data_IF_329401905337
#
_entry.id   IF_329401905337
#
_cell.length_a   1.000
_cell.length_b   1.000
_cell.length_c   1.000
_cell.angle_alpha   90.00
_cell.angle_beta   90.00
_cell.angle_gamma   90.00
#
_symmetry.space_group_name_H-M   'P 1'
#
loop_
_entity.id
_entity.type
_entity.pdbx_description
1 polymer ?
#
# COMPACT_ATOMS: atom_id res chain seq x y z
N UNK A 1 65.41 -30.04 53.08
CA UNK A 1 64.08 -30.38 52.27
C UNK A 1 63.91 -28.98 51.71
N UNK A 2 64.37 -29.69 49.93
CA UNK A 2 63.88 -28.73 49.06
C UNK A 2 62.52 -29.13 48.06
N UNK A 3 61.68 -28.40 48.31
CA UNK A 3 60.54 -28.55 47.43
C UNK A 3 60.72 -27.78 46.11
N UNK A 4 60.72 -28.56 45.03
CA UNK A 4 60.61 -27.85 43.48
C UNK A 4 58.93 -28.11 43.20
N UNK A 5 58.48 -26.68 42.86
CA UNK A 5 57.25 -26.61 42.12
C UNK A 5 57.67 -26.76 40.91
N UNK A 6 56.82 -27.35 40.04
CA UNK A 6 56.76 -27.78 38.48
C UNK A 6 55.66 -26.91 38.27
N UNK A 7 55.73 -25.96 37.66
CA UNK A 7 55.02 -24.89 36.90
C UNK A 7 54.23 -25.60 35.40
N UNK A 8 53.08 -26.60 35.62
CA UNK A 8 52.65 -26.19 34.26
C UNK A 8 52.40 -25.29 33.18
N UNK A 9 52.58 -24.99 32.19
CA UNK A 9 52.01 -23.64 31.35
C UNK A 9 51.13 -24.77 30.29
N UNK A 10 49.88 -24.04 30.77
CA UNK A 10 48.51 -24.30 29.50
C UNK A 10 48.64 -23.42 29.01
N UNK A 11 48.97 -23.94 27.35
CA UNK A 11 48.89 -23.43 26.03
C UNK A 11 47.25 -23.40 25.65
N UNK A 12 47.18 -21.88 25.95
CA UNK A 12 45.78 -21.57 25.21
C UNK A 12 45.91 -21.25 23.98
N UNK A 13 45.49 -22.52 23.19
CA UNK A 13 45.35 -22.43 21.35
C UNK A 13 44.23 -21.48 21.38
N UNK A 14 44.10 -20.10 20.88
CA UNK A 14 43.51 -19.48 19.96
C UNK A 14 43.22 -20.07 18.55
N UNK A 15 41.92 -21.28 18.71
CA UNK A 15 41.17 -20.81 17.45
C UNK A 15 40.89 -20.16 16.85
N UNK A 16 41.51 -19.65 15.68
CA UNK A 16 41.50 -19.05 14.82
C UNK A 16 39.68 -19.16 14.22
N UNK A 17 38.71 -19.25 14.77
CA UNK A 17 37.24 -19.22 14.14
C UNK A 17 37.40 -18.71 12.44
N UNK A 18 37.66 -19.34 11.84
CA UNK A 18 37.44 -18.95 10.16
C UNK A 18 36.19 -19.05 9.91
N UNK A 19 35.96 -17.46 9.61
CA UNK A 19 34.05 -17.57 9.48
C UNK A 19 34.10 -18.55 7.90
N UNK A 20 33.33 -19.18 7.87
CA UNK A 20 33.34 -20.54 6.22
C UNK A 20 32.96 -18.99 5.35
N UNK A 21 33.92 -18.97 4.60
CA UNK A 21 33.71 -18.46 3.41
C UNK A 21 32.27 -18.56 2.55
N UNK A 22 31.48 -18.01 1.90
CA UNK A 22 30.86 -18.07 1.49
C UNK A 22 30.78 -19.29 0.11
N UNK A 23 30.12 -20.07 -0.06
CA UNK A 23 30.28 -20.87 -1.36
C UNK A 23 29.21 -19.49 -2.16
N UNK A 24 29.53 -20.50 -4.05
CA UNK A 24 28.83 -19.43 -5.12
C UNK A 24 27.15 -19.51 -4.98
N UNK A 25 26.62 -21.39 -4.56
CA UNK A 25 25.21 -21.49 -4.29
C UNK A 25 24.92 -20.56 -3.42
N UNK A 26 25.01 -20.69 -2.24
CA UNK A 26 24.97 -20.06 -0.83
C UNK A 26 24.94 -18.39 -0.69
N UNK A 27 25.83 -18.05 -1.62
CA UNK A 27 26.02 -16.68 -1.85
C UNK A 27 25.01 -15.95 -2.79
N UNK A 28 24.28 -16.89 -3.84
CA UNK A 28 23.42 -16.58 -4.94
C UNK A 28 21.48 -16.99 -3.63
N UNK A 29 21.64 -18.17 -3.49
CA UNK A 29 20.36 -18.07 -2.51
C UNK A 29 20.43 -16.91 -1.21
N UNK A 30 21.34 -16.83 -0.49
CA UNK A 30 21.28 -15.51 0.02
C UNK A 30 21.00 -13.93 -0.76
N UNK A 31 21.60 -13.78 -1.68
CA UNK A 31 21.08 -12.70 -2.89
C UNK A 31 19.79 -12.60 -3.14
N UNK A 32 19.13 -13.98 -3.43
CA UNK A 32 17.88 -14.03 -3.73
C UNK A 32 16.90 -13.69 -2.29
N UNK A 33 16.94 -14.30 -0.90
CA UNK A 33 16.73 -14.07 -0.02
C UNK A 33 16.43 -12.24 -0.01
N UNK A 34 18.04 -11.82 -0.08
CA UNK A 34 18.12 -10.01 0.48
C UNK A 34 17.44 -9.22 -0.54
N UNK A 35 16.91 -10.04 -1.43
CA UNK A 35 16.01 -9.37 -2.76
C UNK A 35 14.83 -9.01 -2.04
N UNK A 36 14.42 -10.70 -2.09
CA UNK A 36 12.97 -10.20 -1.64
C UNK A 36 12.38 -9.24 -0.35
N UNK A 37 13.74 -9.48 0.66
CA UNK A 37 13.62 -8.79 1.85
C UNK A 37 13.32 -7.41 1.46
N UNK A 38 14.39 -6.86 0.86
CA UNK A 38 14.52 -5.33 0.79
C UNK A 38 13.55 -4.50 -0.26
N UNK A 39 12.70 -5.27 -1.16
CA UNK A 39 12.42 -5.01 -2.42
C UNK A 39 11.02 -3.79 -1.89
N UNK A 40 10.41 -4.31 -1.04
CA UNK A 40 9.06 -3.28 -0.70
C UNK A 40 9.82 -2.43 -0.23
N UNK A 41 11.08 -1.89 0.61
CA UNK A 41 11.48 -0.68 1.01
C UNK A 41 11.76 0.21 -0.42
N UNK A 42 12.41 -0.66 -0.85
CA UNK A 42 13.31 0.03 -2.49
C UNK A 42 12.21 0.87 -3.26
N UNK A 43 10.97 0.05 -3.42
CA UNK A 43 9.69 0.50 -4.13
C UNK A 43 8.61 1.37 -3.41
N UNK A 44 8.79 1.72 -1.95
CA UNK A 44 8.81 2.70 -1.34
C UNK A 44 8.98 4.04 -1.48
N UNK A 45 10.34 3.65 -1.75
CA UNK A 45 11.32 5.27 -1.89
C UNK A 45 11.33 5.45 -3.59
N UNK A 46 10.75 4.77 -4.14
CA UNK A 46 10.29 5.24 -5.64
C UNK A 46 9.51 5.79 -5.33
N UNK A 47 8.16 5.98 -4.34
CA UNK A 47 7.37 6.70 -4.56
C UNK A 47 7.22 7.89 -3.59
N UNK A 48 7.90 7.81 -2.43
CA UNK A 48 8.92 8.87 -1.74
C UNK A 48 9.43 9.77 -2.40
N UNK A 49 10.55 9.48 -3.32
CA UNK A 49 11.38 10.24 -4.13
C UNK A 49 10.56 11.01 -4.83
N UNK A 50 9.75 10.74 -5.81
CA UNK A 50 8.29 10.83 -6.74
C UNK A 50 7.77 11.80 -5.73
N UNK A 51 7.40 11.50 -4.87
CA UNK A 51 6.59 13.18 -3.95
C UNK A 51 7.22 14.38 -4.04
N UNK A 52 8.48 13.53 -3.07
CA UNK A 52 9.34 14.80 -1.97
C UNK A 52 10.02 15.68 -3.24
N UNK A 53 9.84 15.37 -4.36
CA UNK A 53 10.75 15.80 -5.52
C UNK A 53 9.42 17.44 -6.14
N UNK A 54 8.31 17.31 -5.10
CA UNK A 54 7.15 18.17 -6.09
C UNK A 54 6.72 18.80 -4.36
N UNK A 55 6.39 18.25 -3.24
CA UNK A 55 6.06 18.49 -1.75
C UNK A 55 6.91 18.36 -0.74
N UNK A 56 6.74 19.49 -0.05
CA UNK A 56 8.01 19.74 1.28
C UNK A 56 7.54 18.26 2.21
N UNK A 57 8.45 17.54 3.40
CA UNK A 57 8.06 16.89 4.20
C UNK A 57 7.28 18.04 5.52
N UNK A 58 6.60 16.73 6.34
CA UNK A 58 5.70 17.37 7.22
C UNK A 58 4.74 18.48 6.21
N UNK A 59 4.18 18.47 5.26
CA UNK A 59 3.18 19.13 5.00
C UNK A 59 2.16 18.43 4.16
N UNK A 60 0.57 18.81 4.54
CA UNK A 60 -0.04 17.81 3.83
C UNK A 60 -0.83 18.79 2.95
N UNK A 61 -0.91 17.80 1.47
CA UNK A 61 -1.29 18.16 0.46
C UNK A 61 -2.98 17.94 0.44
N UNK A 62 -3.92 18.62 0.20
CA UNK A 62 -5.14 17.59 -0.04
C UNK A 62 -5.59 18.39 -1.06
N UNK A 63 -6.21 17.50 -2.14
CA UNK A 63 -6.41 17.49 -3.64
C UNK A 63 -8.18 17.51 -3.59
N UNK A 64 -8.83 18.54 -3.59
CA UNK A 64 -10.41 18.51 -3.58
C UNK A 64 -11.38 18.48 -5.07
N UNK A 65 -10.85 17.14 -5.77
CA UNK A 65 -11.02 16.63 -6.82
C UNK A 65 -11.28 15.28 -6.98
N UNK A 66 -11.93 14.66 -7.83
CA UNK A 66 -11.87 13.24 -7.83
C UNK A 66 -11.24 13.39 -9.32
N UNK A 67 -10.84 11.43 -9.09
CA UNK A 67 -9.94 11.75 -10.12
C UNK A 67 -11.00 11.19 -11.58
N UNK A 68 -9.79 11.57 -13.07
CA UNK A 68 -10.74 11.36 -13.75
C UNK A 68 -9.87 10.68 -15.05
N UNK A 69 -10.07 10.50 -16.39
CA UNK A 69 -9.60 9.74 -17.60
C UNK A 69 -8.09 10.11 -18.01
N UNK A 70 -7.86 11.65 -17.33
CA UNK A 70 -6.74 12.40 -17.85
C UNK A 70 -5.86 12.32 -17.11
N UNK A 71 -5.82 11.08 -15.74
CA UNK A 71 -5.22 10.81 -14.33
C UNK A 71 -4.25 9.73 -14.90
N UNK A 72 -3.64 10.06 -15.66
CA UNK A 72 -2.52 8.42 -15.79
C UNK A 72 -1.56 8.15 -15.27
N UNK A 73 -0.83 8.77 -14.12
CA UNK A 73 0.19 8.32 -13.17
C UNK A 73 0.05 7.82 -12.32
N UNK A 74 -1.26 6.68 -12.11
CA UNK A 74 -1.03 6.27 -10.72
C UNK A 74 -2.46 5.26 -12.21
N UNK A 75 -2.10 3.57 -11.40
CA UNK A 75 -3.16 3.09 -11.94
C UNK A 75 -4.48 1.87 -11.03
N UNK A 76 -5.29 1.93 -11.50
CA UNK A 76 -6.57 1.87 -11.10
C UNK A 76 -7.38 2.81 -10.49
N UNK A 77 -6.97 4.37 -10.62
CA UNK A 77 -7.10 5.40 -9.80
C UNK A 77 -8.53 5.63 -9.54
N UNK A 78 -8.69 5.83 -8.21
CA UNK A 78 -10.22 5.77 -7.07
C UNK A 78 -10.86 7.07 -7.79
N UNK A 79 -11.96 7.05 -8.11
CA UNK A 79 -13.09 8.14 -8.11
C UNK A 79 -14.07 8.12 -7.17
N UNK A 80 -13.96 7.84 -5.70
CA UNK A 80 -15.27 7.94 -4.67
C UNK A 80 -14.56 8.83 -3.93
N UNK A 81 -13.13 8.67 -3.76
CA UNK A 81 -12.79 9.78 -2.40
C UNK A 81 -11.58 11.13 -2.78
N UNK A 82 -11.53 12.22 -2.54
CA UNK A 82 -10.72 13.03 -2.06
C UNK A 82 -9.10 12.74 -1.44
N UNK A 83 -8.12 12.66 -1.67
CA UNK A 83 -6.69 12.75 -1.14
C UNK A 83 -6.20 13.51 -0.69
N UNK A 84 -5.75 13.33 0.57
CA UNK A 84 -4.98 13.83 1.18
C UNK A 84 -3.51 13.12 1.37
N UNK A 85 -2.58 13.80 1.63
CA UNK A 85 -0.94 13.30 1.59
C UNK A 85 0.13 13.74 2.00
N UNK A 86 1.08 13.44 2.66
CA UNK A 86 2.27 13.70 3.40
C UNK A 86 3.25 12.89 4.05
N UNK A 87 4.56 13.25 3.09
CA UNK A 87 5.46 12.25 4.09
C UNK A 87 6.05 13.12 5.07
N UNK A 88 6.12 12.69 5.97
CA UNK A 88 6.56 12.89 7.41
C UNK A 88 7.94 12.61 7.62
N UNK A 89 8.69 13.31 7.86
CA UNK A 89 10.23 13.08 8.36
C UNK A 89 9.94 13.46 10.05
N UNK A 90 10.48 12.31 10.24
CA UNK A 90 10.30 11.69 11.85
C UNK A 90 11.51 12.36 12.87
N UNK A 91 12.57 12.56 12.00
CA UNK A 91 14.13 12.41 12.61
C UNK A 91 14.39 13.71 13.40
N UNK A 92 13.77 14.89 13.58
CA UNK A 92 13.40 15.84 14.41
C UNK A 92 12.81 16.08 15.34
N UNK A 93 11.32 15.80 14.97
CA UNK A 93 10.74 15.97 16.10
C UNK A 93 9.30 15.15 15.24
N UNK A 94 8.52 14.91 16.40
CA UNK A 94 7.08 14.34 16.09
C UNK A 94 6.59 15.35 15.41
N UNK A 95 5.28 14.87 14.59
CA UNK A 95 4.35 15.88 13.67
C UNK A 95 3.09 15.50 14.61
N UNK A 96 1.96 16.47 14.38
CA UNK A 96 0.72 16.31 14.64
C UNK A 96 -0.23 16.53 13.87
N UNK A 97 -1.18 15.52 13.41
CA UNK A 97 -2.33 15.75 12.51
C UNK A 97 -3.72 15.97 13.26
N UNK A 98 -4.44 17.31 13.14
CA UNK A 98 -5.49 17.86 13.58
C UNK A 98 -6.50 17.33 12.84
N UNK A 99 -7.09 16.49 13.26
CA UNK A 99 -8.86 16.50 12.07
C UNK A 99 -10.27 17.11 12.65
N UNK A 100 -10.87 17.89 12.03
CA UNK A 100 -11.86 17.93 12.49
C UNK A 100 -12.85 16.77 12.62
N UNK A 101 -14.15 17.11 13.52
CA UNK A 101 -15.12 16.45 13.27
C UNK A 101 -15.80 15.97 11.77
N UNK A 102 -16.09 14.94 11.81
CA UNK A 102 -16.63 14.28 10.08
C UNK A 102 -17.62 13.73 10.66
N UNK A 103 -18.49 13.84 10.31
CA UNK A 103 -20.05 13.17 10.50
C UNK A 103 -20.21 12.88 9.60
N UNK A 104 -20.93 11.48 9.13
CA UNK A 104 -21.83 11.10 8.54
C UNK A 104 -20.93 11.05 7.01
N UNK A 105 -19.97 10.57 7.08
CA UNK A 105 -18.87 10.90 5.62
C UNK A 105 -17.71 9.23 6.66
N UNK A 106 -17.69 8.90 5.00
CA UNK A 106 -16.07 8.35 5.67
C UNK A 106 -14.56 8.60 5.29
N UNK A 107 -14.57 9.02 6.24
CA UNK A 107 -12.60 9.29 6.23
C UNK A 107 -11.90 8.26 6.63
N UNK A 108 -10.21 8.28 6.14
CA UNK A 108 -9.10 7.62 6.53
C UNK A 108 -7.84 8.16 6.18
N UNK A 109 -7.24 8.36 7.24
CA UNK A 109 -5.66 8.19 6.91
C UNK A 109 -4.73 7.44 7.44
N UNK A 110 -4.59 6.55 6.26
CA UNK A 110 -3.49 5.33 6.64
C UNK A 110 -1.76 5.79 6.76
N UNK A 111 -1.23 5.50 7.61
CA UNK A 111 -0.14 5.75 8.18
C UNK A 111 0.68 4.45 7.77
N UNK A 112 1.87 4.61 6.62
CA UNK A 112 2.62 3.79 5.96
C UNK A 112 4.41 3.68 6.43
N UNK A 113 4.74 2.47 7.07
CA UNK A 113 6.20 3.11 7.12
C UNK A 113 7.15 2.35 5.83
N UNK A 114 8.25 2.58 6.10
CA UNK A 114 9.17 2.39 5.12
C UNK A 114 9.25 0.78 4.67
N UNK A 115 8.35 -0.29 5.41
CA UNK A 115 8.96 -1.59 4.89
C UNK A 115 7.34 -2.03 4.14
N UNK A 116 6.06 -0.45 4.24
CA UNK A 116 4.74 -1.05 3.44
C UNK A 116 4.31 -1.41 4.35
N UNK A 117 3.97 -1.76 5.52
CA UNK A 117 3.37 -1.79 7.11
C UNK A 117 2.46 -0.64 7.42
N UNK A 118 1.14 -0.90 7.31
CA UNK A 118 -0.01 0.03 7.65
C UNK A 118 0.46 -0.37 8.95
N UNK A 119 0.70 1.09 9.82
CA UNK A 119 1.47 0.98 11.29
C UNK A 119 -0.23 1.55 11.84
N UNK A 120 -1.04 2.50 11.29
CA UNK A 120 -2.34 2.29 12.12
C UNK A 120 -3.35 3.38 11.22
N UNK A 121 -4.52 3.61 11.39
CA UNK A 121 -5.35 4.33 10.90
C UNK A 121 -5.98 5.14 12.01
N UNK A 122 -6.57 6.74 11.17
CA UNK A 122 -6.79 7.58 11.83
C UNK A 122 -8.27 7.72 11.20
N UNK A 123 -9.49 7.80 11.79
CA UNK A 123 -10.76 7.26 10.71
C UNK A 123 -11.58 7.12 11.28
N UNK A 124 -12.77 7.14 10.19
CA UNK A 124 -14.30 6.45 10.66
C UNK A 124 -14.28 5.35 11.84
N UNK A 125 -13.37 3.85 11.20
CA UNK A 125 -13.48 2.96 12.03
C UNK A 125 -12.62 2.67 12.94
N UNK A 126 -11.30 3.65 12.81
CA UNK A 126 -10.17 3.21 13.85
C UNK A 126 -10.52 4.12 15.11
N UNK A 127 -10.88 5.72 14.96
CA UNK A 127 -10.89 6.58 16.00
C UNK A 127 -12.62 7.39 16.03
N UNK A 128 -13.11 6.89 15.30
CA UNK A 128 -14.33 7.66 15.28
C UNK A 128 -14.81 8.78 14.20
N UNK A 129 -15.90 9.69 14.40
CA UNK A 129 -15.98 11.20 13.76
C UNK A 129 -15.99 12.25 14.39
N UNK A 130 -15.17 11.96 15.48
CA UNK A 130 -15.20 13.08 16.48
C UNK A 130 -13.61 13.99 16.12
N UNK A 131 -13.71 15.09 16.63
CA UNK A 131 -12.54 16.18 16.23
C UNK A 131 -11.42 15.53 17.21
N UNK A 132 -9.94 15.53 16.97
CA UNK A 132 -9.25 14.57 17.50
C UNK A 132 -7.53 15.17 16.81
N UNK A 133 -6.63 15.09 18.20
CA UNK A 133 -5.15 15.67 17.41
C UNK A 133 -4.94 14.51 17.66
N UNK A 134 -3.70 13.94 17.09
CA UNK A 134 -3.15 12.58 16.76
C UNK A 134 -1.31 12.48 16.62
N UNK A 135 -0.40 12.49 17.90
CA UNK A 135 0.75 12.32 17.44
C UNK A 135 1.05 11.78 16.90
N UNK A 136 1.81 11.71 16.17
CA UNK A 136 2.80 10.95 15.41
C UNK A 136 4.07 10.54 15.74
N UNK A 137 5.06 9.80 16.31
CA UNK A 137 6.10 9.98 16.88
C UNK A 137 7.59 8.42 15.74
N UNK A 138 8.76 9.04 15.77
CA UNK A 138 9.70 8.04 15.12
C UNK A 138 10.55 7.38 16.27
N UNK A 139 10.85 6.31 15.82
CA UNK A 139 11.93 5.43 16.84
C UNK A 139 12.96 6.12 17.70
N UNK A 140 13.44 7.36 17.27
CA UNK A 140 13.87 8.12 18.34
C UNK A 140 13.57 9.04 19.34
N UNK A 141 12.19 8.99 19.23
CA UNK A 141 11.65 9.60 20.14
C UNK A 141 10.97 8.57 21.79
N UNK A 142 11.87 9.42 22.54
CA UNK A 142 12.17 8.86 24.26
C UNK A 142 11.14 9.75 25.39
N UNK A 143 10.20 10.60 24.50
CA UNK A 143 9.67 11.76 25.41
C UNK A 143 8.51 10.84 26.06
N UNK A 144 7.76 11.08 26.98
CA UNK A 144 6.48 11.06 27.55
C UNK A 144 5.21 10.91 26.20
N UNK A 145 4.57 10.39 26.56
CA UNK A 145 3.23 10.71 25.79
C UNK A 145 2.69 12.18 26.61
N UNK A 146 2.99 13.28 25.67
CA UNK A 146 2.15 14.14 26.08
C UNK A 146 0.58 14.15 26.64
N UNK A 147 0.03 15.13 27.47
CA UNK A 147 -1.31 14.96 27.18
C UNK A 147 -1.81 15.79 26.50
N UNK A 148 -3.54 15.70 26.19
CA UNK A 148 -4.00 16.14 25.23
C UNK A 148 -4.19 15.70 23.62
N UNK A 149 -3.29 14.38 23.84
CA UNK A 149 -3.82 13.93 22.05
C UNK A 149 -4.72 13.12 22.39
N UNK A 150 -5.76 12.63 20.92
CA UNK A 150 -6.31 11.39 21.37
C UNK A 150 -5.62 10.31 21.38
N UNK A 151 -4.40 9.73 20.45
CA UNK A 151 -3.50 8.97 20.11
C UNK A 151 -2.07 9.78 20.40
N UNK A 152 -1.24 8.58 20.19
CA UNK A 152 0.23 8.51 20.35
C UNK A 152 0.34 7.39 19.11
N UNK A 153 0.65 7.79 18.08
CA UNK A 153 1.55 6.64 16.72
C UNK A 153 2.51 6.50 16.67
N UNK A 154 3.20 5.13 17.31
CA UNK A 154 4.64 5.10 17.42
C UNK A 154 5.12 4.41 15.57
N UNK A 155 6.26 5.65 14.99
CA UNK A 155 6.33 4.53 14.01
C UNK A 155 7.91 3.94 14.28
N UNK A 156 7.93 2.78 13.73
CA UNK A 156 9.92 2.25 14.01
C UNK A 156 10.27 2.64 12.84
N UNK A 157 9.54 3.37 11.67
CA UNK A 157 10.48 3.91 10.66
C UNK A 157 10.89 5.83 10.63
N UNK A 158 11.43 6.56 10.59
CA UNK A 158 11.99 7.90 10.56
C UNK A 158 11.12 8.43 9.56
N UNK A 159 10.83 7.68 8.46
CA UNK A 159 9.87 7.88 7.10
C UNK A 159 8.77 7.15 7.59
N UNK A 160 7.80 8.14 6.94
CA UNK A 160 6.35 7.50 7.47
C UNK A 160 5.45 8.41 6.04
N UNK A 161 4.64 7.34 5.19
CA UNK A 161 4.25 8.01 4.26
C UNK A 161 2.64 7.95 4.83
N UNK A 162 1.54 9.16 4.95
CA UNK A 162 0.58 9.54 5.38
C UNK A 162 -0.03 9.83 4.33
N UNK A 163 -1.42 9.01 4.02
CA UNK A 163 -2.21 8.84 2.72
C UNK A 163 -3.80 8.96 3.49
N UNK A 164 -4.75 9.94 3.07
CA UNK A 164 -5.89 10.53 3.53
C UNK A 164 -7.02 10.17 2.30
N UNK A 165 -7.53 9.55 3.05
CA UNK A 165 -9.18 9.43 1.91
C UNK A 165 -10.53 10.03 2.36
N UNK A 166 -11.19 11.10 1.85
CA UNK A 166 -12.09 11.82 2.23
C UNK A 166 -13.20 11.31 1.35
N UNK A 167 -14.16 10.62 1.61
CA UNK A 167 -15.28 10.06 0.38
C UNK A 167 -16.16 10.85 -0.26
N UNK A 168 -16.91 11.26 -0.95
CA UNK A 168 -17.59 12.16 -1.98
C UNK A 168 -18.59 11.33 -2.34
N UNK A 169 -19.35 11.91 -2.25
CA UNK A 169 -21.08 11.31 -2.25
C UNK A 169 -21.96 11.99 -3.80
N UNK A 170 -21.01 11.88 -4.81
CA UNK A 170 -21.59 13.06 -6.20
C UNK A 170 -20.90 14.03 -6.27
N UNK A 171 -21.37 14.57 -6.99
CA UNK A 171 -21.00 15.69 -7.44
C UNK A 171 -21.39 17.07 -6.76
N UNK A 172 -22.94 17.04 -6.21
CA UNK A 172 -23.40 18.05 -5.58
C UNK A 172 -22.65 17.94 -4.20
N UNK A 173 -21.56 16.93 -3.66
CA UNK A 173 -21.44 16.57 -2.27
C UNK A 173 -19.76 17.45 -1.85
N UNK A 174 -19.22 17.71 -3.33
CA UNK A 174 -18.24 17.57 -3.48
C UNK A 174 -17.24 18.98 -2.82
N UNK A 175 -18.33 20.11 -2.46
CA UNK A 175 -17.94 21.23 -1.86
C UNK A 175 -17.90 21.34 -0.46
N UNK A 176 -18.95 20.26 -0.11
CA UNK A 176 -18.99 19.79 1.57
C UNK A 176 -17.48 18.70 1.71
N UNK A 177 -17.19 18.03 1.22
CA UNK A 177 -16.30 17.03 0.93
C UNK A 177 -14.97 18.08 1.24
N UNK A 178 -14.83 18.97 0.10
CA UNK A 178 -13.49 19.84 0.53
C UNK A 178 -13.55 21.09 1.48
N UNK A 179 -14.74 21.19 2.46
CA UNK A 179 -14.69 21.63 3.81
C UNK A 179 -14.28 20.86 4.80
N UNK A 180 -14.25 19.62 4.51
CA UNK A 180 -13.94 18.87 5.45
C UNK A 180 -11.86 18.38 5.38
N UNK A 181 -11.32 18.46 3.99
CA UNK A 181 -10.47 19.04 3.33
C UNK A 181 -9.95 19.83 4.38
N UNK A 182 -10.16 20.97 4.26
CA UNK A 182 -9.51 22.16 5.21
C UNK A 182 -9.71 22.42 6.10
N UNK A 183 -10.36 21.59 6.72
CA UNK A 183 -9.96 21.40 8.04
C UNK A 183 -9.05 20.40 8.50
N UNK A 184 -8.42 20.15 8.11
CA UNK A 184 -7.09 18.95 8.07
C UNK A 184 -5.97 19.85 8.44
N UNK A 185 -5.32 19.52 9.22
CA UNK A 185 -3.81 20.65 9.66
C UNK A 185 -2.93 19.52 9.99
N UNK A 186 -1.63 19.18 9.36
CA UNK A 186 -0.34 18.76 10.18
C UNK A 186 0.71 19.74 10.40
N UNK A 187 1.46 19.73 11.36
CA UNK A 187 1.98 20.69 12.22
C UNK A 187 3.10 19.93 13.15
N UNK A 188 4.31 20.35 13.48
CA UNK A 188 5.16 19.71 14.04
C UNK A 188 5.13 19.89 15.31
N UNK A 189 5.59 19.17 16.23
CA UNK A 189 4.86 19.17 17.51
C UNK A 189 5.44 20.46 18.55
N UNK A 190 6.37 21.04 18.15
CA UNK A 190 6.98 22.30 18.83
C UNK A 190 6.00 23.18 18.53
N UNK A 191 5.60 23.82 17.14
CA UNK A 191 4.63 24.63 16.91
C UNK A 191 3.42 24.32 17.49
N UNK A 192 3.02 23.21 18.13
CA UNK A 192 1.56 22.96 19.00
C UNK A 192 1.35 23.47 20.08
N UNK A 193 2.71 23.18 20.69
CA UNK A 193 2.86 23.25 22.44
C UNK A 193 3.60 24.53 22.98
N UNK A 194 4.08 25.20 21.53
CA UNK A 194 4.57 26.55 21.73
C UNK A 194 6.08 26.68 22.03
N UNK A 195 7.09 25.19 22.16
CA UNK A 195 8.07 24.84 22.58
C UNK A 195 9.40 25.43 21.41
N UNK A 196 10.14 25.83 21.41
CA UNK A 196 11.40 26.33 20.65
C UNK A 196 11.71 24.63 19.58
N UNK A 197 11.66 25.00 18.40
CA UNK A 197 11.60 23.79 17.54
C UNK A 197 13.46 23.04 17.80
N UNK A 198 13.39 21.99 17.59
CA UNK A 198 14.75 21.65 17.10
C UNK A 198 15.51 22.08 16.19
N UNK A 199 17.35 22.13 16.33
CA UNK A 199 18.15 22.45 15.63
C UNK A 199 17.70 21.36 14.14
N UNK A 200 17.75 22.44 12.82
CA UNK A 200 17.31 22.07 11.56
C UNK A 200 18.35 20.62 11.33
N UNK A 201 18.05 19.02 10.92
CA UNK A 201 19.18 18.45 10.52
C UNK A 201 19.42 18.97 9.31
N UNK A 202 20.39 18.80 8.82
CA UNK A 202 21.35 18.16 6.72
C UNK A 202 19.67 17.72 6.40
N UNK A 203 19.39 18.27 4.68
CA UNK A 203 18.00 18.09 3.76
C UNK A 203 18.42 16.58 4.21
N UNK A 204 16.88 15.44 4.06
CA UNK A 204 17.10 14.04 3.83
C UNK A 204 17.62 13.89 1.99
N UNK A 205 18.82 13.24 2.09
CA UNK A 205 19.04 13.00 0.56
C UNK A 205 17.95 11.24 0.06
N UNK A 206 17.24 11.48 -0.53
CA UNK A 206 16.56 10.26 -1.00
C UNK A 206 17.54 9.37 -2.03
N UNK A 207 17.98 8.49 -1.97
CA UNK A 207 18.27 7.64 -3.13
C UNK A 207 17.87 8.09 -4.68
N UNK A 208 18.77 7.68 -5.56
CA UNK A 208 18.05 7.72 -6.87
C UNK A 208 17.59 6.55 -7.24
N UNK A 209 16.08 6.63 -7.85
CA UNK A 209 15.22 5.89 -8.72
C UNK A 209 16.16 4.69 -9.14
N UNK A 210 15.68 3.61 -8.45
CA UNK A 210 16.49 2.00 -8.98
C UNK A 210 15.06 1.35 -9.79
N UNK A 211 15.53 1.37 -10.63
CA UNK A 211 14.25 0.37 -11.19
C UNK A 211 14.78 -1.13 -11.39
N UNK A 212 13.46 -1.40 -9.89
CA UNK A 212 13.22 -2.69 -9.80
C UNK A 212 12.84 -3.79 -10.78
N UNK A 213 12.27 -3.42 -11.64
CA UNK A 213 11.71 -4.22 -12.99
C UNK A 213 12.32 -4.78 -14.29
N UNK A 214 13.26 -3.76 -14.33
CA UNK A 214 13.61 -3.72 -15.80
C UNK A 214 15.27 -3.71 -15.74
N UNK A 215 15.81 -3.03 -14.67
CA UNK A 215 17.23 -2.88 -14.13
C UNK A 215 18.28 -3.67 -13.72
N UNK A 216 19.51 -3.94 -13.73
CA UNK A 216 19.79 -4.78 -12.92
C UNK A 216 19.76 -4.79 -11.72
N UNK A 217 18.95 -6.27 -11.10
CA UNK A 217 18.79 -6.61 -9.70
C UNK A 217 19.26 -6.56 -8.80
N UNK A 218 20.72 -6.40 -8.66
CA UNK A 218 21.52 -6.13 -7.62
C UNK A 218 21.70 -4.75 -7.49
N UNK A 219 21.55 -3.89 -8.07
CA UNK A 219 21.49 -2.26 -7.92
C UNK A 219 20.39 -1.89 -6.75
N UNK A 220 19.44 -2.37 -6.49
CA UNK A 220 18.15 -2.65 -5.43
C UNK A 220 19.01 -2.34 -4.39
N UNK A 221 20.03 -3.29 -3.81
CA UNK A 221 20.98 -3.47 -2.91
C UNK A 221 21.64 -1.89 -2.70
N UNK A 222 22.10 -1.14 -3.31
CA UNK A 222 22.22 0.06 -3.10
C UNK A 222 21.53 0.92 -2.48
N UNK A 223 20.70 0.93 -3.02
CA UNK A 223 19.14 1.69 -2.60
C UNK A 223 18.37 1.52 -1.01
N UNK A 224 18.66 -0.04 -1.15
CA UNK A 224 18.00 -0.48 0.28
C UNK A 224 19.19 -0.01 1.29
N UNK A 225 20.44 -0.47 0.99
CA UNK A 225 21.57 -0.12 1.75
C UNK A 225 21.46 1.43 2.62
N UNK A 226 21.22 2.64 1.35
CA UNK A 226 21.42 4.23 2.03
C UNK A 226 19.68 4.19 3.03
N UNK A 227 18.91 3.43 2.88
CA UNK A 227 17.60 3.86 3.25
C UNK A 227 17.67 2.80 4.41
N UNK A 228 18.18 1.73 4.79
CA UNK A 228 18.24 0.61 5.98
C UNK A 228 18.04 1.49 7.24
N UNK A 229 19.39 2.81 7.57
CA UNK A 229 19.15 3.58 8.75
C UNK A 229 18.18 4.35 9.05
N UNK A 230 16.87 4.74 7.65
CA UNK A 230 16.15 5.35 8.58
C UNK A 230 14.97 4.27 9.00
N UNK A 231 14.90 2.68 9.41
CA UNK A 231 14.36 2.27 9.93
C UNK A 231 14.51 1.47 11.39
N UNK A 232 14.02 1.29 12.46
CA UNK A 232 14.25 0.50 13.65
C UNK A 232 13.89 -0.70 13.17
N UNK A 233 14.78 -2.02 12.74
CA UNK A 233 14.82 -3.62 12.23
C UNK A 233 14.15 -4.12 13.42
N UNK A 234 13.37 -5.31 13.66
CA UNK A 234 13.34 -6.09 14.64
C UNK A 234 14.34 -7.17 15.05
N UNK A 235 14.14 -7.94 16.02
CA UNK A 235 15.62 -8.58 16.18
C UNK A 235 15.58 -9.54 15.64
N UNK A 236 14.91 -10.47 14.55
CA UNK A 236 14.34 -11.27 13.55
C UNK A 236 14.81 -10.43 12.08
N UNK A 237 14.40 -9.35 12.06
CA UNK A 237 15.53 -8.58 10.85
C UNK A 237 16.79 -8.48 11.31
N UNK A 238 17.23 -8.09 12.33
CA UNK A 238 18.95 -7.88 12.62
C UNK A 238 19.56 -9.39 12.18
N UNK A 239 19.29 -10.34 11.98
CA UNK A 239 19.44 -11.65 12.03
C UNK A 239 19.78 -11.54 10.51
N UNK A 240 18.49 -11.68 10.06
CA UNK A 240 18.75 -11.42 8.25
C UNK A 240 19.64 -10.37 7.33
N UNK A 241 19.60 -9.14 8.64
CA UNK A 241 20.69 -8.28 7.88
C UNK A 241 21.96 -8.11 8.35
N UNK A 242 22.71 -9.35 9.29
CA UNK A 242 23.84 -9.68 9.48
C UNK A 242 24.34 -10.73 8.53
N UNK A 243 23.53 -11.19 8.31
CA UNK A 243 23.20 -12.47 7.25
C UNK A 243 23.99 -11.91 5.85
N UNK A 244 23.05 -11.12 5.63
CA UNK A 244 23.07 -10.94 3.90
C UNK A 244 24.28 -9.92 4.22
N UNK A 245 25.02 -9.02 5.15
CA UNK A 245 26.33 -8.15 4.99
C UNK A 245 27.43 -9.00 4.89
N UNK A 246 27.44 -10.41 4.37
CA UNK A 246 27.91 -11.25 4.22
C UNK A 246 28.39 -10.74 2.10
N UNK A 247 27.45 -10.66 2.07
CA UNK A 247 26.98 -9.92 0.36
C UNK A 247 26.99 -8.77 0.12
N UNK A 248 27.36 -7.96 1.08
CA UNK A 248 27.56 -6.68 0.82
C UNK A 248 26.03 -5.65 1.10
N UNK A 249 24.89 -6.15 1.42
CA UNK A 249 23.72 -5.87 1.70
C UNK A 249 24.07 -5.56 3.09
N UNK A 250 24.11 -3.93 3.79
CA UNK A 250 24.46 -3.31 4.91
C UNK A 250 24.10 -2.05 5.09
N UNK A 251 22.97 -1.68 6.59
CA UNK A 251 22.66 -0.68 5.90
C UNK A 251 23.64 0.35 6.38
N UNK A 252 23.67 1.35 5.81
CA UNK A 252 24.56 2.74 5.81
C UNK A 252 25.69 2.38 4.94
N UNK A 253 26.21 1.62 4.39
CA UNK A 253 27.11 1.51 3.53
C UNK A 253 26.87 1.50 2.07
N UNK A 254 27.68 2.10 1.15
CA UNK A 254 27.63 1.18 -0.26
C UNK A 254 27.70 -0.07 -0.62
N UNK A 255 26.99 -0.16 -1.70
CA UNK A 255 26.77 -1.58 -1.82
C UNK A 255 27.98 -1.82 -2.36
N UNK A 256 28.49 -3.10 -2.09
CA UNK A 256 29.77 -4.03 -3.03
C UNK A 256 29.66 -5.39 -2.44
N UNK A 257 29.55 -6.39 -3.52
CA UNK A 257 29.57 -7.73 -3.05
C UNK A 257 30.62 -7.97 -3.67
N UNK A 258 31.28 -9.21 -2.68
CA UNK A 258 33.05 -9.67 -2.60
C UNK A 258 33.01 -9.95 -4.42
N UNK A 259 34.31 -9.75 -4.23
CA UNK A 259 34.45 -9.90 -5.79
C UNK A 259 34.26 -11.43 -6.73
N UNK A 260 35.30 -12.58 -6.14
CA UNK A 260 34.74 -13.72 -6.27
C UNK A 260 32.97 -14.13 -6.16
N UNK A 261 32.08 -13.89 -5.39
CA UNK A 261 31.05 -14.00 -5.26
C UNK A 261 30.04 -13.08 -5.85
N UNK A 262 30.60 -11.85 -7.09
CA UNK A 262 29.58 -10.93 -7.52
C UNK A 262 28.60 -11.63 -8.82
N UNK A 263 29.07 -12.24 -9.22
CA UNK A 263 28.48 -12.97 -10.54
C UNK A 263 27.03 -13.70 -9.41
N UNK A 264 27.41 -15.03 -8.20
CA UNK A 264 26.24 -15.53 -8.29
C UNK A 264 24.98 -14.34 -7.03
N UNK A 265 26.12 -13.18 -6.84
CA UNK A 265 25.20 -12.39 -5.96
C UNK A 265 23.99 -11.82 -7.29
N UNK A 266 24.78 -11.16 -8.45
CA UNK A 266 23.61 -10.93 -9.55
C UNK A 266 23.00 -11.82 -10.09
N UNK A 267 23.15 -13.20 -9.97
CA UNK A 267 22.05 -14.28 -10.43
C UNK A 267 21.22 -14.40 -9.08
N UNK A 268 21.24 -14.12 -8.11
CA UNK A 268 21.14 -14.44 -6.95
C UNK A 268 19.71 -13.53 -6.95
N UNK A 269 19.83 -11.92 -7.07
CA UNK A 269 19.41 -11.06 -6.94
C UNK A 269 17.84 -10.97 -7.91
N UNK A 270 17.93 -11.62 -9.52
CA UNK A 270 18.07 -11.55 -10.46
C UNK A 270 16.60 -13.04 -9.77
N UNK A 271 17.16 -13.95 -9.67
CA UNK A 271 16.31 -15.00 -9.16
C UNK A 271 15.12 -14.58 -8.01
N UNK A 272 15.18 -13.55 -7.53
CA UNK A 272 14.50 -12.59 -6.22
C UNK A 272 13.44 -11.70 -6.82
N UNK A 273 13.89 -11.07 -7.95
CA UNK A 273 13.30 -10.40 -8.72
C UNK A 273 12.08 -11.43 -9.14
N UNK A 274 12.31 -12.05 -10.13
CA UNK A 274 11.26 -13.51 -10.64
C UNK A 274 10.34 -14.07 -9.65
N UNK A 275 10.84 -14.00 -8.33
CA UNK A 275 9.73 -14.90 -7.28
C UNK A 275 9.06 -13.95 -6.93
N UNK A 276 9.64 -12.65 -6.92
CA UNK A 276 8.84 -11.43 -6.57
C UNK A 276 7.34 -11.22 -7.74
N UNK A 277 8.23 -11.24 -8.75
CA UNK A 277 6.86 -10.82 -10.16
C UNK A 277 6.03 -12.25 -10.15
N UNK A 278 6.72 -13.42 -9.69
CA UNK A 278 5.91 -15.10 -10.25
C UNK A 278 4.62 -14.45 -8.84
N UNK A 279 5.12 -14.69 -7.19
CA UNK A 279 4.34 -14.35 -6.15
C UNK A 279 3.32 -13.28 -6.61
N UNK A 280 3.38 -12.16 -6.87
CA UNK A 280 2.51 -11.02 -7.61
C UNK A 280 1.13 -11.28 -8.50
N UNK A 281 1.89 -12.72 -9.01
CA UNK A 281 1.02 -13.27 -9.55
C UNK A 281 0.11 -13.88 -9.77
N UNK A 282 0.40 -14.64 -8.16
CA UNK A 282 -0.43 -15.69 -7.36
C UNK A 282 -0.88 -15.13 -5.77
N UNK A 283 -0.86 -13.71 -5.47
CA UNK A 283 -2.03 -13.29 -4.69
C UNK A 283 -3.09 -13.55 -4.03
N UNK A 284 -4.05 -14.04 -5.21
CA UNK A 284 -5.39 -14.46 -5.52
C UNK A 284 -5.35 -15.37 -6.28
N UNK A 285 -6.05 -16.31 -6.24
CA UNK A 285 -7.01 -17.00 -6.73
C UNK A 285 -7.94 -16.86 -7.35
N UNK A 286 -8.41 -16.91 -8.69
CA UNK A 286 -9.68 -16.42 -9.45
C UNK A 286 -10.80 -17.51 -9.00
N UNK A 287 -11.82 -16.73 -8.99
CA UNK A 287 -13.19 -17.30 -8.84
C UNK A 287 -14.85 -17.29 -8.95
N UNK A 288 -14.91 -17.50 -9.99
CA UNK A 288 -16.48 -17.36 -11.10
C UNK A 288 -16.23 -15.69 -11.82
N UNK A 289 -14.64 -15.55 -12.15
CA UNK A 289 -14.40 -14.24 -12.98
C UNK A 289 -13.57 -13.20 -11.95
N UNK A 290 -13.57 -13.42 -10.19
CA UNK A 290 -13.77 -12.55 -9.88
C UNK A 290 -11.73 -12.86 -8.87
N UNK A 291 -11.07 -11.83 -9.24
CA UNK A 291 -9.76 -11.75 -7.95
C UNK A 291 -9.85 -11.26 -7.06
N UNK A 292 -10.26 -11.98 -5.98
CA UNK A 292 -10.29 -11.39 -4.10
C UNK A 292 -9.03 -10.31 -4.14
N UNK A 293 -9.44 -9.87 -2.46
CA UNK A 293 -8.28 -8.89 -2.34
C UNK A 293 -7.29 -10.24 -1.54
N UNK A 294 -5.67 -10.44 -1.61
CA UNK A 294 -5.34 -11.09 -0.58
C UNK A 294 -5.57 -10.75 0.63
N UNK A 295 -5.35 -11.92 1.34
CA UNK A 295 -5.48 -11.65 2.68
C UNK A 295 -4.23 -11.33 3.63
N UNK A 296 -4.43 -10.73 4.42
CA UNK A 296 -2.44 -9.76 5.29
C UNK A 296 -2.05 -8.94 4.41
N UNK A 297 -2.98 -8.36 3.45
CA UNK A 297 -2.20 -6.94 2.91
C UNK A 297 -2.00 -5.65 3.95
N UNK A 298 -1.14 -5.19 4.14
CA UNK A 298 -0.86 -4.26 4.95
C UNK A 298 -0.15 -4.46 6.46
N UNK A 299 -0.13 -6.27 6.90
CA UNK A 299 0.21 -6.70 8.23
C UNK A 299 0.94 -7.60 7.54
N UNK A 300 1.85 -7.37 7.56
CA UNK A 300 2.70 -8.60 6.79
C UNK A 300 3.26 -9.22 7.75
N UNK A 301 4.22 -8.81 9.09
CA UNK A 301 4.94 -10.10 10.00
C UNK A 301 6.28 -10.16 9.24
N UNK A 302 6.77 -11.31 9.17
CA UNK A 302 7.92 -11.89 8.63
C UNK A 302 7.56 -12.07 7.45
N UNK A 303 6.68 -12.11 6.84
CA UNK A 303 6.14 -12.53 5.56
C UNK A 303 6.44 -11.63 4.61
N UNK A 304 8.32 -11.81 4.44
CA UNK A 304 8.76 -10.28 3.00
C UNK A 304 8.35 -10.80 1.38
N UNK A 305 7.63 -12.18 1.67
CA UNK A 305 7.57 -12.43 0.08
C UNK A 305 5.70 -11.98 -0.34
N UNK A 306 5.47 -11.61 0.51
CA UNK A 306 4.24 -11.60 0.41
C UNK A 306 3.51 -10.37 0.46
N UNK A 307 4.85 -9.22 1.17
CA UNK A 307 5.23 -7.88 1.10
C UNK A 307 5.86 -7.09 0.08
N UNK A 308 6.82 -7.83 -0.04
CA UNK A 308 7.10 -7.89 -1.22
C UNK A 308 6.14 -7.70 -2.97
N UNK A 309 5.79 -8.84 -2.62
CA UNK A 309 4.73 -9.30 -4.12
C UNK A 309 3.02 -8.16 -4.45
N UNK A 310 3.30 -8.17 -2.74
CA UNK A 310 2.02 -6.58 -2.67
C UNK A 310 2.57 -5.57 -2.99
N UNK A 311 3.82 -4.79 -2.05
CA UNK A 311 4.05 -3.78 -3.24
C UNK A 311 5.23 -3.74 -4.78
N UNK A 312 4.84 -5.28 -5.26
CA UNK A 312 4.80 -5.38 -6.50
C UNK A 312 3.88 -4.68 -7.52
N UNK A 313 2.32 -4.95 -6.99
CA UNK A 313 1.38 -5.22 -7.83
C UNK A 313 0.39 -3.64 -7.24
N UNK A 314 -0.01 -4.08 -5.47
CA UNK A 314 -0.68 -3.14 -5.05
C UNK A 314 -0.35 -2.01 -4.10
N UNK A 315 1.19 -1.36 -4.06
CA UNK A 315 1.54 -0.81 -2.92
C UNK A 315 0.44 0.14 -2.56
N UNK A 316 0.64 0.12 -1.08
CA UNK A 316 -0.45 0.91 -0.27
C UNK A 316 -1.82 0.22 -0.31
N UNK A 317 -2.14 -1.10 -0.46
CA UNK A 317 -3.57 -1.53 -0.44
C UNK A 317 -3.70 -1.26 1.15
N UNK A 318 -5.08 -1.53 1.73
CA UNK A 318 -5.79 -0.92 2.57
C UNK A 318 -5.89 -2.27 3.60
N UNK A 319 -5.86 -2.69 4.91
CA UNK A 319 -5.81 -3.58 5.22
C UNK A 319 -7.48 -4.29 5.48
N UNK A 320 -7.09 -5.73 5.01
CA UNK A 320 -9.14 -6.01 4.94
C UNK A 320 -9.85 -5.39 5.40
N UNK A 321 -10.24 -5.16 6.89
CA UNK A 321 -11.05 -4.58 7.82
C UNK A 321 -11.39 -3.13 7.38
N UNK A 322 -10.39 -2.20 6.69
CA UNK A 322 -10.35 -1.12 6.58
C UNK A 322 -11.03 -0.79 4.43
N UNK A 323 -10.50 -1.86 3.91
CA UNK A 323 -11.15 -1.68 2.99
C UNK A 323 -10.72 -3.22 1.76
N UNK A 324 -11.94 -3.40 0.80
CA UNK A 324 -11.38 -4.51 0.26
C UNK A 324 -11.42 -4.21 -1.30
N UNK A 325 -10.92 -5.15 -2.55
CA UNK A 325 -10.48 -4.43 -3.72
C UNK A 325 -10.71 -6.02 -4.63
N UNK A 326 -11.06 -6.08 -4.76
CA UNK A 326 -12.23 -7.64 -5.85
C UNK A 326 -11.95 -6.59 -7.14
N UNK A 327 -11.23 -7.57 -8.06
CA UNK A 327 -11.01 -7.52 -9.12
C UNK A 327 -11.95 -8.06 -10.18
N UNK A 328 -12.85 -7.77 -11.23
CA UNK A 328 -13.09 -8.90 -12.29
C UNK A 328 -11.91 -8.59 -13.95
N UNK A 329 -11.71 -9.85 -14.21
CA UNK A 329 -11.43 -9.75 -15.64
C UNK A 329 -11.68 -10.65 -16.55
N UNK A 330 -12.49 -11.33 -16.02
CA UNK A 330 -13.42 -12.33 -16.55
C UNK A 330 -14.80 -12.89 -16.48
N UNK A 331 -15.67 -12.58 -17.53
CA UNK A 331 -17.08 -13.32 -17.14
C UNK A 331 -17.45 -14.52 -16.71
N UNK A 332 -18.67 -15.17 -16.25
CA UNK A 332 -18.73 -16.15 -15.59
C UNK A 332 -18.42 -17.56 -16.38
N UNK A 333 -18.10 -17.52 -17.98
CA UNK A 333 -17.82 -18.29 -18.56
C UNK A 333 -16.15 -18.43 -18.74
N UNK A 334 -15.48 -18.12 -17.82
CA UNK A 334 -14.18 -17.10 -18.03
C UNK A 334 -13.47 -16.73 -19.52
N UNK A 335 -14.51 -15.78 -19.94
CA UNK A 335 -13.92 -15.33 -20.93
C UNK A 335 -13.68 -13.60 -20.59
N UNK A 336 -12.58 -13.16 -21.11
CA UNK A 336 -12.17 -11.55 -20.95
C UNK A 336 -13.15 -11.02 -21.16
N UNK A 337 -13.44 -10.12 -20.34
CA UNK A 337 -14.46 -8.79 -20.15
C UNK A 337 -14.14 -7.54 -21.43
N UNK A 338 -14.91 -7.44 -22.54
CA UNK A 338 -14.69 -6.96 -23.78
C UNK A 338 -15.99 -6.23 -24.30
N UNK A 339 -15.98 -4.73 -24.23
CA UNK A 339 -16.83 -3.89 -24.51
C UNK A 339 -17.82 -4.19 -26.10
N UNK A 340 -17.13 -5.00 -26.64
CA UNK A 340 -17.84 -5.55 -27.99
C UNK A 340 -18.96 -6.26 -27.11
N UNK A 341 -19.10 -6.39 -26.00
CA UNK A 341 -20.43 -7.80 -26.08
C UNK A 341 -20.93 -6.29 -24.67
N UNK A 342 -22.67 -6.87 -23.83
CA UNK A 342 -22.92 -6.25 -23.19
C UNK A 342 -22.94 -7.18 -21.91
N UNK A 343 -23.06 -7.01 -20.83
CA UNK A 343 -23.08 -7.98 -19.72
C UNK A 343 -24.04 -7.29 -18.26
N UNK A 344 -24.39 -8.17 -17.94
CA UNK A 344 -25.03 -8.09 -16.32
C UNK A 344 -24.44 -8.56 -15.09
N UNK A 345 -24.07 -7.05 -14.59
CA UNK A 345 -23.71 -7.73 -13.03
C UNK A 345 -24.55 -7.71 -12.23
N UNK A 346 -25.29 -8.94 -11.49
CA UNK A 346 -26.41 -8.68 -10.68
C UNK A 346 -26.44 -9.11 -8.98
N UNK A 347 -26.82 -8.32 -7.86
CA UNK A 347 -27.13 -8.28 -6.90
C UNK A 347 -28.09 -9.04 -6.19
N UNK A 348 -27.88 -10.55 -6.20
CA UNK A 348 -29.51 -10.92 -5.24
C UNK A 348 -30.16 -10.22 -3.92
N UNK A 349 -31.53 -10.18 -4.01
CA UNK A 349 -31.92 -9.24 -3.02
C UNK A 349 -31.04 -10.18 -1.33
N UNK A 350 -30.67 -8.73 -0.76
CA UNK A 350 -30.19 -9.31 0.98
C UNK A 350 -28.74 -9.44 0.55
N UNK A 351 -28.33 -9.44 -1.01
CA UNK A 351 -26.29 -9.95 -1.00
C UNK A 351 -26.07 -8.73 -1.83
N UNK A 352 -26.64 -7.66 -1.70
CA UNK A 352 -25.34 -6.17 -2.03
C UNK A 352 -24.18 -6.46 -0.77
N UNK A 353 -23.35 -5.85 -1.93
CA UNK A 353 -21.73 -6.04 -1.03
C UNK A 353 -21.96 -5.48 0.78
N UNK A 354 -21.47 -6.31 1.52
CA UNK A 354 -21.77 -6.41 3.28
C UNK A 354 -20.84 -5.04 3.56
N UNK A 355 -20.98 -3.87 3.89
CA UNK A 355 -20.14 -2.83 3.84
C UNK A 355 -20.70 -1.86 5.66
N UNK A 356 -19.54 -1.38 6.13
CA UNK A 356 -20.17 -0.24 7.06
C UNK A 356 -20.01 1.31 6.46
N UNK A 357 -19.44 1.39 5.73
CA UNK A 357 -19.35 2.68 4.77
C UNK A 357 -20.15 2.86 3.46
N UNK A 358 -19.41 2.38 2.50
CA UNK A 358 -20.25 2.43 1.19
C UNK A 358 -19.06 1.32 0.23
N UNK A 359 -20.00 1.22 -0.81
CA UNK A 359 -19.31 -0.17 -1.70
C UNK A 359 -19.33 1.24 -3.45
N UNK A 360 -18.57 0.71 -4.05
CA UNK A 360 -18.55 1.06 -5.47
C UNK A 360 -17.89 -0.18 -6.73
N UNK A 361 -18.14 0.03 -7.97
CA UNK A 361 -17.97 -0.52 -8.66
C UNK A 361 -17.32 0.21 -9.78
N UNK A 362 -16.23 0.31 -9.74
CA UNK A 362 -15.46 1.30 -10.91
C UNK A 362 -14.95 0.50 -12.04
N UNK A 363 -15.08 0.49 -13.29
CA UNK A 363 -14.58 0.49 -14.40
C UNK A 363 -13.60 1.32 -15.08
N UNK A 364 -12.44 0.05 -15.68
CA UNK A 364 -11.06 0.51 -16.37
C UNK A 364 -10.84 -0.06 -17.80
N UNK A 365 -10.38 1.25 -18.20
CA UNK A 365 -9.43 0.23 -19.57
C UNK A 365 -8.99 -1.30 -19.24
N UNK A 366 -9.11 -2.02 -19.79
CA UNK A 366 -8.07 -3.46 -19.53
C UNK A 366 -6.75 -3.14 -19.82
N UNK A 367 -5.87 -2.49 -20.56
CA UNK A 367 -4.85 -2.58 -21.06
C UNK A 367 -4.07 -1.51 -20.15
N UNK A 368 -4.17 -0.41 -20.00
CA UNK A 368 -3.85 0.99 -19.58
C UNK A 368 -4.14 1.06 -17.94
N UNK A 369 -5.28 0.26 -17.33
CA UNK A 369 -5.94 0.55 -15.96
C UNK A 369 -6.42 1.88 -15.66
N UNK A 370 -6.70 2.42 -16.76
CA UNK A 370 -6.81 3.67 -16.59
C UNK A 370 -8.21 4.16 -16.53
N UNK A 371 -8.78 5.37 -16.19
CA UNK A 371 -10.55 5.50 -15.97
C UNK A 371 -10.40 5.83 -17.75
N UNK A 372 -11.87 5.52 -18.21
CA UNK A 372 -12.22 5.32 -19.82
C UNK A 372 -13.38 6.59 -19.42
N UNK A 373 -13.03 7.48 -20.41
CA UNK A 373 -14.25 9.00 -21.15
C UNK A 373 -15.19 7.95 -21.66
N UNK A 374 -15.99 8.73 -21.31
CA UNK A 374 -17.57 8.49 -21.36
C UNK A 374 -18.44 9.72 -21.57
N UNK A 375 -19.47 9.40 -22.73
CA UNK A 375 -20.52 10.72 -22.61
C UNK A 375 -21.45 11.10 -21.55
N UNK A 376 -20.97 10.34 -20.55
CA UNK A 376 -21.95 10.75 -19.29
C UNK A 376 -21.09 11.07 -18.07
N UNK A 377 -19.94 11.11 -18.14
CA UNK A 377 -18.45 11.47 -17.95
C UNK A 377 -18.94 10.36 -16.06
N UNK A 378 -19.62 8.89 -16.47
CA UNK A 378 -20.01 8.00 -15.27
C UNK A 378 -18.61 6.92 -15.37
N UNK A 379 -17.59 7.18 -14.26
CA UNK A 379 -16.63 5.65 -14.06
C UNK A 379 -16.76 4.60 -13.28
N UNK A 380 -17.88 5.37 -12.20
CA UNK A 380 -18.13 3.97 -11.27
C UNK A 380 -19.70 4.26 -10.88
N UNK A 381 -20.33 2.91 -10.69
CA UNK A 381 -21.70 2.61 -9.88
C UNK A 381 -21.62 2.24 -8.36
N UNK A 382 -22.49 2.79 -7.48
CA UNK A 382 -22.16 2.40 -6.06
C UNK A 382 -23.70 2.96 -5.11
N UNK A 383 -23.48 2.32 -4.01
CA UNK A 383 -24.61 2.36 -2.94
C UNK A 383 -25.25 4.04 -2.70
N UNK A 384 -24.05 4.88 -3.35
CA UNK A 384 -24.77 6.32 -3.30
C UNK A 384 -24.33 7.02 -4.67
N UNK A 385 -24.62 6.33 -5.49
CA UNK A 385 -24.81 6.13 -7.17
C UNK A 385 -26.38 7.34 -7.06
N UNK A 386 -26.96 8.45 -7.27
CA UNK A 386 -27.87 8.96 -7.57
C UNK A 386 -28.73 7.98 -8.93
N UNK A 387 -30.27 7.91 -8.27
CA UNK A 387 -31.20 7.10 -9.45
C UNK A 387 -31.07 5.58 -9.36
N UNK A 388 -30.37 5.24 -8.92
CA UNK A 388 -30.50 3.75 -8.74
C UNK A 388 -31.46 3.04 -8.81
N UNK A 389 -31.96 1.72 -9.54
CA UNK A 389 -32.89 1.68 -9.58
C UNK A 389 -33.01 0.13 -9.27
N UNK A 390 -33.41 -0.43 -7.74
CA UNK A 390 -33.46 -1.65 -7.49
C UNK A 390 -34.28 -2.83 -7.80
N UNK A 391 -34.20 -4.17 -9.03
CA UNK A 391 -35.52 -5.26 -8.70
C UNK A 391 -36.69 -5.12 -7.80
N UNK A 392 -37.71 -5.51 -8.85
CA UNK A 392 -38.94 -5.93 -7.88
C UNK A 392 -39.00 -6.61 -6.30
N UNK A 393 -37.57 -7.78 -6.56
CA UNK A 393 -37.51 -8.82 -5.61
C UNK A 393 -36.71 -7.93 -4.44
N UNK A 394 -35.99 -6.62 -4.53
CA UNK A 394 -34.71 -5.87 -3.83
C UNK A 394 -33.45 -6.01 -3.85
N UNK A 395 -33.10 -6.77 -5.16
CA UNK A 395 -31.86 -7.21 -5.64
C UNK A 395 -31.64 -6.00 -6.75
N UNK A 396 -30.01 -5.73 -7.31
CA UNK A 396 -29.59 -4.86 -7.91
C UNK A 396 -28.72 -5.64 -9.29
N UNK A 397 -29.49 -4.93 -10.15
CA UNK A 397 -29.02 -5.10 -11.64
C UNK A 397 -27.89 -3.81 -12.08
N UNK A 398 -27.24 -4.57 -12.73
CA UNK A 398 -25.83 -3.05 -13.45
C UNK A 398 -26.11 -3.67 -14.85
N UNK A 399 -25.72 -2.57 -15.65
CA UNK A 399 -25.75 -2.99 -16.86
C UNK A 399 -24.60 -2.36 -17.54
N UNK A 400 -23.64 -3.24 -18.33
CA UNK A 400 -22.11 -2.71 -18.60
C UNK A 400 -22.14 -3.02 -19.99
N UNK A 401 -22.14 -2.26 -20.97
CA UNK A 401 -22.11 -2.08 -21.93
C UNK A 401 -21.85 -0.50 -22.84
N UNK A 402 -20.94 -0.88 -24.00
CA UNK A 402 -20.76 0.43 -24.71
C UNK A 402 -21.85 1.99 -24.98
N UNK A 403 -22.58 1.26 -25.65
CA UNK A 403 -23.73 2.32 -25.99
C UNK A 403 -24.97 2.19 -24.45
N UNK A 404 -26.04 3.01 -24.60
CA UNK A 404 -27.04 3.30 -23.71
C UNK A 404 -27.72 2.35 -23.47
N UNK A 405 -28.59 1.38 -22.62
CA UNK A 405 -29.23 0.67 -23.04
C UNK A 405 -30.71 0.74 -22.98
N UNK A 406 -31.29 0.59 -24.09
CA UNK A 406 -33.07 0.69 -24.61
C UNK A 406 -33.84 0.28 -23.75
N UNK A 407 -33.57 -0.82 -23.19
CA UNK A 407 -34.63 -1.76 -22.03
C UNK A 407 -33.95 -1.71 -20.31
N UNK A 408 -33.39 -1.13 -20.01
CA UNK A 408 -33.02 -1.35 -18.91
C UNK A 408 -32.46 0.35 -18.70
N UNK A 409 -32.68 0.56 -16.79
CA UNK A 409 -32.40 1.86 -16.38
C UNK A 409 -31.23 2.55 -16.72
N UNK A 410 -31.35 3.56 -17.21
CA UNK A 410 -29.74 4.23 -17.64
C UNK A 410 -29.02 4.89 -16.29
N UNK A 411 -29.80 4.79 -15.46
CA UNK A 411 -29.29 4.94 -14.19
C UNK A 411 -28.11 4.12 -13.38
N UNK A 412 -27.88 2.88 -13.84
CA UNK A 412 -28.01 1.54 -13.66
C UNK A 412 -26.85 1.00 -14.59
N UNK A 413 -26.45 1.66 -15.72
CA UNK A 413 -26.22 1.49 -16.78
C UNK A 413 -24.27 2.04 -16.28
N UNK A 414 -23.50 1.22 -16.19
CA UNK A 414 -21.73 1.68 -16.22
C UNK A 414 -21.34 1.74 -17.92
N UNK A 415 -20.99 2.62 -18.96
CA UNK A 415 -20.10 2.62 -19.78
C UNK A 415 -19.11 1.96 -20.03
N UNK A 416 -18.98 1.05 -20.96
CA UNK A 416 -17.80 0.55 -21.13
C UNK A 416 -17.02 0.95 -22.41
N UNK A 417 -15.85 0.63 -22.54
CA UNK A 417 -14.70 0.90 -23.77
C UNK A 417 -15.49 0.33 -25.09
N UNK A 418 -14.72 0.24 -25.97
CA UNK A 418 -15.20 -0.84 -27.67
C UNK A 418 -14.40 -2.23 -27.08
N UNK A 419 -13.31 -1.98 -26.00
CA UNK A 419 -12.14 -3.07 -26.43
C UNK A 419 -11.79 -3.48 -24.85
N UNK A 420 -11.16 -4.42 -24.37
CA UNK A 420 -11.09 -5.15 -23.21
C UNK A 420 -11.05 -4.46 -22.37
N UNK A 421 -11.47 -4.65 -20.74
CA UNK A 421 -11.80 -3.41 -19.64
C UNK A 421 -12.00 -4.88 -18.50
N UNK A 422 -11.67 -4.12 -17.27
CA UNK A 422 -11.84 -4.77 -15.88
C UNK A 422 -12.58 -4.00 -14.90
N UNK A 423 -12.84 -4.41 -14.25
CA UNK A 423 -13.93 -3.72 -13.16
C UNK A 423 -13.07 -4.05 -11.51
N UNK A 424 -13.06 -2.86 -10.89
CA UNK A 424 -13.03 -2.75 -9.34
C UNK A 424 -14.32 -2.66 -8.54
N UNK A 425 -14.64 -3.84 -7.89
CA UNK A 425 -15.12 -3.60 -6.49
C UNK A 425 -14.53 -3.03 -5.08
N UNK A 426 -14.82 -1.98 -4.70
CA UNK A 426 -14.27 -1.21 -3.68
C UNK A 426 -15.34 -1.48 -2.76
N UNK A 427 -15.28 -2.24 -1.48
CA UNK A 427 -15.92 -2.39 -0.33
C UNK A 427 -15.08 -1.30 0.67
N UNK A 428 -15.73 -0.42 1.45
CA UNK A 428 -15.16 0.20 2.42
C UNK A 428 -15.77 -0.17 3.48
N UNK A 429 -15.14 -0.10 4.63
CA UNK A 429 -14.94 -0.90 6.33
C UNK A 429 -16.07 -2.06 5.84
N UNK A 430 -15.92 -3.27 5.19
CA UNK A 430 -16.69 -4.54 4.70
C UNK A 430 -16.65 -4.83 6.46
N UNK A 431 -18.09 -5.77 6.36
CA UNK A 431 -18.21 -6.40 7.34
C UNK A 431 -18.75 -7.60 6.61
N UNK A 432 -19.02 -9.05 8.29
CA UNK A 432 -19.25 -10.09 8.15
C UNK A 432 -19.09 -10.78 7.13
N UNK A 433 -19.38 -11.65 5.81
CA UNK A 433 -19.22 -12.51 5.32
C UNK A 433 -18.00 -12.14 4.15
N UNK A 434 -17.97 -10.87 3.90
CA UNK A 434 -16.98 -10.04 2.89
C UNK A 434 -15.60 -9.82 3.97
N UNK A 435 -15.66 -10.27 5.07
CA UNK A 435 -14.66 -10.09 5.74
C UNK A 435 -13.90 -11.97 5.98
N UNK A 436 -14.39 -12.54 6.41
CA UNK A 436 -14.06 -14.21 6.46
C UNK A 436 -14.29 -14.70 5.20
N UNK A 437 -14.56 -14.43 4.29
CA UNK A 437 -14.33 -15.00 2.66
C UNK A 437 -16.04 -15.69 2.29
N UNK A 438 -17.00 -15.43 2.93
CA UNK A 438 -17.95 -16.30 2.85
C UNK A 438 -19.42 -15.30 1.69
N UNK A 439 -18.74 -13.95 1.77
CA UNK A 439 -19.55 -13.53 0.42
C UNK A 439 -18.91 -13.87 -0.77
N UNK A 440 -20.11 -14.16 -1.46
CA UNK A 440 -20.27 -14.23 -2.86
C UNK A 440 -20.22 -13.05 -3.60
N UNK A 441 -19.25 -13.08 -4.49
CA UNK A 441 -19.16 -11.73 -5.80
C UNK A 441 -20.22 -12.03 -6.92
N UNK A 442 -20.66 -10.88 -7.14
CA UNK A 442 -21.92 -11.10 -8.15
C UNK A 442 -21.30 -11.80 -9.55
N UNK A 443 -22.13 -12.57 -10.22
CA UNK A 443 -22.37 -13.10 -11.70
C UNK A 443 -21.72 -11.87 -12.62
N UNK A 444 -20.74 -11.97 -13.20
CA UNK A 444 -21.04 -10.92 -14.57
C UNK A 444 -21.29 -11.97 -15.30
N UNK A 445 -22.65 -12.25 -16.44
CA UNK A 445 -23.17 -12.82 -17.45
C UNK A 445 -23.08 -11.76 -18.49
N UNK A 446 -22.66 -12.50 -19.43
CA UNK A 446 -23.14 -11.80 -21.02
C UNK A 446 -24.52 -11.91 -21.38
N UNK A 447 -24.91 -10.55 -21.72
CA UNK A 447 -25.99 -10.95 -22.36
C UNK A 447 -26.04 -11.27 -23.76
N UNK A 448 -26.74 -12.27 -24.36
CA UNK A 448 -26.78 -12.76 -25.46
C UNK A 448 -27.75 -12.14 -26.34
N UNK A 449 -27.42 -11.58 -27.58
CA UNK A 449 -28.39 -10.63 -28.78
C UNK A 449 -29.63 -11.47 -29.07
#
# INVERSE_FOLDING_TARGET
>A
MRYWISALALGASLGTVHAATLDQQQAKDLAQEAYVFAYATVEHDKVLSAIAAKLPFNRLYSEPRLLGPQDNKVVSPNNDTFYSRALLDLRSEPVVLDVPAVQGRYYSFQLVDMRTDNLDYIGTRATGDKAGSYLIVGPDWKGPAPSGFSAVIRSPSRLVFLLGRTEVKGEADQKDAAQVLRGYALQPLSKVNGSAPPEPLAPLQLPAYTDTRHGPAQLLFSTFNALAPLHQWTAGEQKKLARFAAIGVKPGAGFQAPADLNEAVAQGAEAGREQVRAASSQLSVEQQGWLPSPPNVGKFGDDDLTRAAVAWRYIYANDAVEALYPMALHDAKGQELNGQHAYRLHFPAGQLPPVNAFWSLTLYDGQTQLLVANPIQRYALGDRSPGLQYDADGGLTLILQADAPKAAPQDNWLPTPQGPFNLLLRLYLPKGGALDGSYQLPTIARIES
#
